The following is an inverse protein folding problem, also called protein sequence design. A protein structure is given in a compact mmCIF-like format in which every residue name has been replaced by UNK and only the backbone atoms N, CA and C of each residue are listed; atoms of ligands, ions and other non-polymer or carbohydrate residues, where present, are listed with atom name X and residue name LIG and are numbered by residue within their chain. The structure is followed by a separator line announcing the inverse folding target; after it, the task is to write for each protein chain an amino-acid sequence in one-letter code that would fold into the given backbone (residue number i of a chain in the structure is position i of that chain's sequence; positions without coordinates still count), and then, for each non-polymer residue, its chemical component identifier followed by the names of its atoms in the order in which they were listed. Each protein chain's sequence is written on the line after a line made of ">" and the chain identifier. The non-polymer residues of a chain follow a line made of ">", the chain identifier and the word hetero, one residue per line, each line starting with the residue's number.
data_IF_701712490888
#
_entry.id   IF_701712490888
#
_cell.length_a   1.000
_cell.length_b   1.000
_cell.length_c   1.000
_cell.angle_alpha   90.00
_cell.angle_beta   90.00
_cell.angle_gamma   90.00
#
_symmetry.space_group_name_H-M   'P 1'
#
loop_
_entity.id
_entity.type
_entity.pdbx_description
1 polymer ?
#
# COMPACT_ATOMS: atom_id res chain seq x y z
N UNK A 1 24.87 -1.59 -5.56
CA UNK A 1 24.80 -0.36 -5.95
C UNK A 1 23.29 0.40 -5.34
N UNK A 2 23.59 1.50 -4.47
CA UNK A 2 22.47 1.85 -4.39
C UNK A 2 21.22 2.60 -5.40
N UNK A 3 19.94 2.78 -5.60
CA UNK A 3 19.06 2.91 -6.87
C UNK A 3 19.02 4.51 -6.08
N UNK A 4 19.04 5.67 -7.82
CA UNK A 4 18.78 6.72 -7.26
C UNK A 4 17.11 7.44 -6.71
N UNK A 5 17.28 8.29 -6.40
CA UNK A 5 15.86 8.93 -5.85
C UNK A 5 15.42 9.83 -7.17
N UNK A 6 14.36 9.92 -7.94
CA UNK A 6 14.28 10.79 -8.74
C UNK A 6 12.95 11.21 -8.45
N UNK A 7 12.59 12.61 -8.71
CA UNK A 7 11.52 13.67 -8.59
C UNK A 7 10.60 13.56 -9.74
N UNK A 8 9.43 13.61 -9.93
CA UNK A 8 8.84 13.46 -11.03
C UNK A 8 7.55 14.75 -10.32
N UNK A 9 7.03 15.18 -11.64
CA UNK A 9 5.78 15.81 -11.62
C UNK A 9 4.87 15.63 -10.83
N UNK A 10 3.98 16.24 -9.69
CA UNK A 10 3.18 15.91 -8.92
C UNK A 10 1.95 15.22 -9.48
N UNK A 11 0.97 14.41 -9.29
CA UNK A 11 0.00 13.83 -9.40
C UNK A 11 -1.38 14.50 -9.39
N UNK A 12 -2.56 15.08 -9.88
CA UNK A 12 -3.18 16.07 -10.50
C UNK A 12 -4.33 15.95 -9.04
N UNK A 13 -4.90 14.62 -8.14
CA UNK A 13 -5.52 14.74 -7.67
C UNK A 13 -5.02 14.48 -6.11
N UNK A 14 -3.82 14.26 -6.31
CA UNK A 14 -3.73 13.69 -5.04
C UNK A 14 -3.31 14.79 -3.75
N UNK A 15 -4.24 14.78 -2.34
CA UNK A 15 -4.00 15.87 -1.58
C UNK A 15 -2.28 15.78 -1.04
N UNK A 16 -2.15 16.78 -0.88
CA UNK A 16 -0.28 17.22 -0.45
C UNK A 16 -0.17 16.80 1.04
N UNK A 17 -1.65 16.39 2.07
CA UNK A 17 -1.33 16.42 3.54
C UNK A 17 -2.63 15.28 3.44
N UNK A 18 -2.26 14.26 5.01
CA UNK A 18 -3.42 13.46 5.68
C UNK A 18 -2.49 13.28 7.15
N UNK A 19 -3.19 13.48 7.80
CA UNK A 19 -3.20 13.46 9.56
C UNK A 19 -4.14 12.42 10.12
N UNK A 20 -4.76 11.78 10.57
CA UNK A 20 -5.95 10.77 11.03
C UNK A 20 -5.57 11.32 12.60
N UNK A 21 -7.08 11.92 13.47
CA UNK A 21 -7.68 11.84 14.49
C UNK A 21 -7.72 10.22 14.80
N UNK A 22 -7.47 10.05 16.07
CA UNK A 22 -7.70 8.14 16.35
C UNK A 22 -8.12 8.11 17.48
N UNK A 23 -8.28 9.41 17.91
CA UNK A 23 -9.08 9.47 19.58
C UNK A 23 -10.28 8.88 19.69
N UNK A 24 -10.96 8.70 18.57
CA UNK A 24 -12.25 7.53 18.86
C UNK A 24 -12.07 6.17 18.68
N UNK A 25 -11.07 5.81 18.07
CA UNK A 25 -10.99 4.17 17.91
C UNK A 25 -9.90 4.27 19.57
N UNK A 26 -9.31 4.80 20.31
CA UNK A 26 -8.64 4.52 21.15
C UNK A 26 -9.87 4.57 22.65
N UNK A 27 -10.52 5.30 22.56
CA UNK A 27 -11.73 5.37 23.19
C UNK A 27 -13.28 4.49 22.81
N UNK A 28 -12.99 4.40 22.10
CA UNK A 28 -14.14 3.02 22.13
C UNK A 28 -13.48 1.87 22.06
N UNK A 29 -12.42 1.42 21.38
CA UNK A 29 -12.34 0.22 21.07
C UNK A 29 -10.61 0.09 21.69
N UNK A 30 -10.23 0.58 22.52
CA UNK A 30 -8.81 0.26 22.94
C UNK A 30 -7.84 -0.28 22.31
N UNK A 31 -8.27 0.59 20.83
CA UNK A 31 -7.06 0.54 19.93
C UNK A 31 -6.26 1.54 19.32
N UNK A 32 -4.86 1.32 18.94
CA UNK A 32 -3.90 1.84 18.56
C UNK A 32 -2.84 1.09 17.73
N UNK A 33 -2.27 1.75 16.83
CA UNK A 33 -1.40 1.29 16.41
C UNK A 33 -0.03 1.18 17.14
N UNK A 34 0.22 -0.14 16.94
CA UNK A 34 1.27 -0.57 17.91
C UNK A 34 3.15 -1.04 17.55
N UNK A 35 2.91 -1.21 16.15
CA UNK A 35 4.05 -1.52 15.20
C UNK A 35 4.57 -0.59 14.45
N UNK A 36 6.07 0.20 15.11
CA UNK A 36 6.95 1.23 14.63
C UNK A 36 6.67 1.01 12.83
N UNK A 37 6.98 2.53 12.27
CA UNK A 37 7.62 2.36 10.91
C UNK A 37 8.42 1.63 10.53
N UNK A 38 9.76 1.64 11.29
CA UNK A 38 10.93 0.83 10.02
C UNK A 38 10.60 -0.44 10.49
N UNK A 39 9.74 -1.26 11.75
CA UNK A 39 9.65 -2.57 11.50
C UNK A 39 8.69 -2.81 10.75
N UNK A 40 7.64 -1.91 10.52
CA UNK A 40 6.60 -2.16 9.68
C UNK A 40 7.39 -2.23 8.05
N UNK A 41 8.03 -1.22 7.49
CA UNK A 41 8.98 -1.59 6.41
C UNK A 41 9.89 -2.42 6.22
N UNK A 42 10.72 -3.23 7.39
CA UNK A 42 11.58 -4.03 7.38
C UNK A 42 10.79 -5.34 6.94
N UNK A 43 9.91 -5.98 7.31
CA UNK A 43 9.08 -6.89 7.18
C UNK A 43 8.46 -6.63 5.52
N UNK A 44 7.91 -5.29 5.33
CA UNK A 44 7.71 -4.95 3.32
C UNK A 44 8.77 -5.63 2.95
N UNK A 45 9.73 -4.95 3.02
CA UNK A 45 11.45 -5.37 2.34
C UNK A 45 11.55 -6.47 2.55
N UNK A 46 11.33 -7.29 3.37
CA UNK A 46 11.54 -8.99 3.29
C UNK A 46 10.48 -9.51 2.75
N UNK A 47 9.35 -9.15 2.02
CA UNK A 47 8.44 -9.45 1.66
C UNK A 47 8.80 -9.52 0.02
N UNK A 48 9.00 -8.29 -0.28
CA UNK A 48 9.38 -8.62 -1.82
C UNK A 48 10.53 -8.38 -2.11
N UNK A 49 11.98 -8.92 -1.42
CA UNK A 49 12.92 -9.74 -1.56
C UNK A 49 12.87 -11.12 -2.35
N UNK A 50 11.77 -11.76 -1.18
CA UNK A 50 11.51 -13.11 -1.61
C UNK A 50 10.72 -13.50 -2.52
N UNK A 51 9.91 -12.73 -3.06
CA UNK A 51 8.92 -12.30 -4.30
C UNK A 51 9.67 -12.13 -5.56
N UNK A 52 10.52 -11.54 -5.25
CA UNK A 52 11.21 -11.04 -6.30
C UNK A 52 12.59 -12.33 -6.77
N UNK A 53 12.95 -12.86 -5.42
CA UNK A 53 13.72 -13.94 -5.76
C UNK A 53 12.92 -15.13 -6.44
N UNK A 54 11.77 -15.29 -5.61
CA UNK A 54 10.78 -16.24 -6.35
C UNK A 54 10.35 -15.97 -8.07
N UNK A 55 10.24 -14.82 -8.57
CA UNK A 55 10.33 -14.82 -9.61
C UNK A 55 11.41 -14.61 -10.53
N UNK A 56 12.27 -14.41 -10.17
CA UNK A 56 13.42 -14.95 -11.10
C UNK A 56 13.78 -16.28 -11.05
N UNK A 57 13.36 -17.43 -9.87
CA UNK A 57 13.50 -18.69 -9.85
C UNK A 57 12.53 -19.42 -10.55
N UNK A 58 11.37 -18.87 -10.66
CA UNK A 58 10.18 -19.98 -11.36
C UNK A 58 9.70 -19.14 -12.55
N UNK A 59 10.31 -18.11 -13.45
CA UNK A 59 10.14 -17.29 -15.17
C UNK A 59 8.58 -17.43 -14.84
N UNK A 60 7.70 -16.63 -13.61
CA UNK A 60 6.30 -16.41 -13.63
C UNK A 60 6.43 -14.30 -13.25
N UNK A 61 5.76 -14.39 -14.36
CA UNK A 61 6.01 -12.88 -14.18
C UNK A 61 4.02 -13.03 -13.94
N UNK A 62 3.92 -12.52 -12.34
CA UNK A 62 2.58 -12.14 -12.39
C UNK A 62 1.74 -10.65 -12.86
N UNK A 63 1.08 -10.94 -13.62
CA UNK A 63 0.19 -9.75 -13.80
C UNK A 63 -0.47 -9.13 -12.63
N UNK A 64 -0.48 -7.81 -12.77
CA UNK A 64 -1.02 -7.17 -11.69
C UNK A 64 -2.71 -7.29 -11.87
N UNK A 65 -3.43 -7.39 -10.64
CA UNK A 65 -4.83 -8.03 -10.53
C UNK A 65 -5.07 -6.89 -11.03
N UNK A 66 -6.03 -6.72 -12.31
CA UNK A 66 -6.78 -5.45 -12.67
C UNK A 66 -7.86 -4.84 -11.72
N UNK A 67 -7.56 -3.83 -11.93
CA UNK A 67 -8.20 -3.00 -10.64
C UNK A 67 -10.11 -3.43 -10.60
N UNK A 68 -10.39 -3.88 -9.57
CA UNK A 68 -11.74 -4.21 -9.46
C UNK A 68 -12.73 -3.01 -9.81
N UNK A 69 -13.35 -3.09 -11.73
CA UNK A 69 -14.06 -2.23 -11.59
C UNK A 69 -15.19 -2.48 -11.06
N UNK A 70 -15.98 -1.54 -10.22
CA UNK A 70 -17.17 -1.57 -9.47
C UNK A 70 -18.22 -1.00 -10.30
N UNK A 71 -18.61 -2.46 -11.22
CA UNK A 71 -20.00 -1.95 -12.04
C UNK A 71 -21.36 -1.46 -11.35
N UNK A 72 -21.45 0.01 -11.68
CA UNK A 72 -22.56 0.91 -10.94
C UNK A 72 -23.67 0.29 -11.41
N UNK A 73 -24.45 0.34 -9.88
CA UNK A 73 -25.75 -0.65 -9.19
C UNK A 73 -26.71 0.46 -10.13
N UNK A 74 -27.20 0.00 -11.40
CA UNK A 74 -28.31 0.42 -12.49
C UNK A 74 -29.72 0.45 -11.15
N UNK A 75 -30.42 1.48 -10.48
CA UNK A 75 -31.44 1.67 -9.95
C UNK A 75 -32.45 1.57 -10.83
N UNK A 76 -33.07 0.36 -11.34
CA UNK A 76 -34.56 0.20 -11.50
C UNK A 76 -35.60 0.84 -10.46
N UNK A 77 -36.44 1.12 -10.69
CA UNK A 77 -37.47 2.10 -9.81
C UNK A 77 -38.58 0.82 -9.64
#
# INVERSE_FOLDING_TARGET
>A
GGGEIQFLSEAQDDPQRRRPDIRKAKLLLGWEPVVPLEEGLNKTIHYFSKELEYQANNQYIPKPKPARIKKGRTRHN
#
